data_IF_458327836987
#
_entry.id   IF_458327836987
#
_cell.length_a   1.000
_cell.length_b   1.000
_cell.length_c   1.000
_cell.angle_alpha   90.00
_cell.angle_beta   90.00
_cell.angle_gamma   90.00
#
_symmetry.space_group_name_H-M   'P 1'
#
loop_
_entity.id
_entity.type
_entity.pdbx_description
1 polymer ?
#
# COMPACT_ATOMS: atom_id res chain seq x y z
N UNK A 1 -81.86 3.42 -31.47
CA UNK A 1 -80.33 3.82 -32.08
C UNK A 1 -79.69 4.82 -31.42
N UNK A 2 -78.58 4.75 -30.69
CA UNK A 2 -77.53 4.41 -29.70
C UNK A 2 -75.87 4.38 -30.04
N UNK A 3 -75.48 5.57 -30.46
CA UNK A 3 -74.33 5.96 -31.24
C UNK A 3 -73.07 6.20 -29.76
N UNK A 4 -72.52 5.15 -29.77
CA UNK A 4 -71.25 5.62 -28.66
C UNK A 4 -69.99 5.43 -28.60
N UNK A 5 -69.72 6.67 -28.96
CA UNK A 5 -68.45 7.82 -29.04
C UNK A 5 -67.60 7.20 -27.95
N UNK A 6 -66.30 6.40 -28.84
CA UNK A 6 -65.67 5.88 -27.94
C UNK A 6 -64.25 6.66 -28.52
N UNK A 7 -63.44 7.54 -27.41
CA UNK A 7 -62.27 8.55 -27.17
C UNK A 7 -61.17 7.58 -27.08
N UNK A 8 -60.49 7.70 -28.09
CA UNK A 8 -58.85 7.16 -27.55
C UNK A 8 -57.64 7.94 -27.64
N UNK A 9 -57.86 7.92 -26.04
CA UNK A 9 -56.63 8.85 -25.66
C UNK A 9 -55.20 8.17 -26.53
N UNK A 10 -54.66 9.29 -26.78
CA UNK A 10 -52.91 8.95 -27.46
C UNK A 10 -51.82 8.94 -26.76
N UNK A 11 -51.30 7.96 -25.84
CA UNK A 11 -50.53 7.80 -24.84
C UNK A 11 -49.12 8.66 -25.54
N UNK A 12 -48.56 9.16 -25.81
CA UNK A 12 -47.15 9.90 -25.74
C UNK A 12 -46.30 9.43 -24.63
N UNK A 13 -45.16 8.58 -25.42
CA UNK A 13 -44.21 8.20 -24.19
C UNK A 13 -43.26 9.27 -23.85
N UNK A 14 -43.08 9.81 -22.91
CA UNK A 14 -42.41 10.66 -22.12
C UNK A 14 -40.82 9.20 -22.44
N UNK A 15 -40.18 9.84 -23.48
CA UNK A 15 -38.40 9.24 -23.60
C UNK A 15 -37.68 10.12 -22.36
N UNK A 16 -37.69 9.74 -20.46
CA UNK A 16 -36.87 10.05 -20.38
C UNK A 16 -34.84 9.22 -20.26
N UNK A 17 -34.45 10.52 -20.86
CA UNK A 17 -32.93 10.14 -21.34
C UNK A 17 -32.60 10.28 -19.80
N UNK A 18 -31.82 9.27 -19.28
CA UNK A 18 -31.02 9.25 -18.18
C UNK A 18 -30.08 9.67 -18.32
N UNK A 19 -28.72 10.78 -17.80
CA UNK A 19 -27.84 10.84 -18.26
C UNK A 19 -27.16 10.23 -17.53
N UNK A 20 -26.37 9.14 -17.58
CA UNK A 20 -25.50 8.85 -16.41
C UNK A 20 -23.74 9.18 -16.55
N UNK A 21 -24.51 11.21 -15.60
CA UNK A 21 -22.55 10.81 -15.99
C UNK A 21 -21.54 10.54 -15.18
N UNK A 22 -20.73 9.33 -15.97
CA UNK A 22 -19.75 8.90 -15.36
C UNK A 22 -18.69 9.79 -14.28
N UNK A 23 -19.02 10.00 -13.16
CA UNK A 23 -17.89 10.78 -12.38
C UNK A 23 -16.59 9.86 -12.64
N UNK A 24 -15.97 10.41 -13.37
CA UNK A 24 -14.41 9.90 -13.39
C UNK A 24 -13.89 10.13 -12.01
N UNK A 25 -13.83 9.31 -11.13
CA UNK A 25 -13.38 9.00 -9.53
C UNK A 25 -11.72 9.40 -9.69
N UNK A 26 -11.81 10.43 -9.75
CA UNK A 26 -10.01 10.80 -10.09
C UNK A 26 -8.90 10.79 -8.48
N UNK A 27 -8.36 9.99 -8.57
CA UNK A 27 -7.30 9.59 -7.41
C UNK A 27 -7.04 10.84 -6.52
N UNK A 28 -7.60 10.69 -5.59
CA UNK A 28 -7.33 11.71 -4.47
C UNK A 28 -5.70 12.21 -4.48
N UNK A 29 -5.39 13.54 -4.07
CA UNK A 29 -3.92 13.92 -4.32
C UNK A 29 -3.36 13.16 -2.83
N UNK A 30 -2.09 12.45 -3.24
CA UNK A 30 -1.24 12.46 -2.11
C UNK A 30 -1.59 13.10 -0.97
N UNK A 31 -1.90 13.02 0.69
CA UNK A 31 -1.59 14.13 1.43
C UNK A 31 -0.40 13.69 2.38
N UNK A 32 1.02 14.09 2.47
CA UNK A 32 2.05 13.63 2.75
C UNK A 32 1.81 13.11 4.23
N UNK A 33 2.36 12.18 4.71
CA UNK A 33 2.99 12.34 5.98
C UNK A 33 3.32 13.11 6.59
N UNK A 34 3.04 13.66 7.97
CA UNK A 34 3.75 14.70 8.60
C UNK A 34 4.10 15.29 10.25
N UNK A 35 4.99 15.48 10.54
CA UNK A 35 5.70 15.66 11.62
C UNK A 35 4.66 16.96 12.69
N UNK A 36 3.87 17.00 13.21
CA UNK A 36 3.08 17.98 13.73
C UNK A 36 3.86 18.62 15.29
N UNK A 37 4.58 17.33 15.99
CA UNK A 37 4.80 18.10 17.30
C UNK A 37 6.16 17.39 17.47
N UNK A 38 7.06 18.00 18.29
CA UNK A 38 8.18 17.53 18.95
C UNK A 38 8.54 17.68 20.20
N UNK A 39 8.51 17.00 21.06
CA UNK A 39 8.56 17.79 22.72
C UNK A 39 8.84 16.48 23.91
N UNK A 40 9.00 16.94 24.97
CA UNK A 40 9.06 16.08 26.32
C UNK A 40 8.03 15.41 26.69
N UNK A 41 8.40 13.98 26.69
CA UNK A 41 7.17 13.43 27.19
C UNK A 41 6.27 13.70 28.74
N UNK A 42 5.24 13.93 29.33
CA UNK A 42 4.57 14.05 30.07
C UNK A 42 4.56 13.72 31.62
N UNK A 43 5.91 12.46 31.10
CA UNK A 43 6.40 11.90 32.42
C UNK A 43 7.89 12.30 32.06
N UNK A 44 8.77 12.93 31.53
CA UNK A 44 9.68 13.49 30.91
C UNK A 44 10.67 13.59 32.36
N UNK A 45 11.30 13.18 32.99
CA UNK A 45 11.93 14.38 34.46
C UNK A 45 13.02 15.21 33.60
N UNK A 46 13.08 15.86 32.31
CA UNK A 46 13.70 16.71 31.74
C UNK A 46 15.18 16.11 30.25
N UNK A 47 16.08 17.04 30.32
CA UNK A 47 17.54 16.67 29.66
C UNK A 47 17.15 16.42 28.65
N UNK A 48 15.89 16.80 27.69
CA UNK A 48 16.12 16.70 26.32
C UNK A 48 16.02 18.51 25.27
N UNK A 49 17.11 18.00 24.56
CA UNK A 49 17.33 18.78 23.44
C UNK A 49 16.78 18.36 21.81
N UNK A 50 16.30 19.23 20.86
CA UNK A 50 15.74 18.89 19.43
C UNK A 50 16.15 19.98 18.82
N UNK A 51 16.24 20.02 17.86
CA UNK A 51 16.14 20.81 16.40
C UNK A 51 15.93 20.48 15.39
N UNK A 52 15.38 21.66 14.39
CA UNK A 52 14.35 20.86 12.85
C UNK A 52 13.12 21.01 13.55
N UNK A 53 11.94 20.62 11.76
CA UNK A 53 10.71 20.99 12.02
C UNK A 53 10.70 19.54 11.47
N UNK A 54 11.08 19.78 10.14
CA UNK A 54 11.16 18.57 9.09
C UNK A 54 12.33 17.27 8.91
N UNK A 55 12.99 17.39 9.77
CA UNK A 55 14.43 17.15 10.09
C UNK A 55 14.89 16.87 11.29
N UNK A 56 14.72 16.17 12.51
CA UNK A 56 14.91 16.38 13.77
C UNK A 56 16.09 15.77 14.55
N UNK A 57 17.26 16.39 14.79
CA UNK A 57 17.74 16.29 15.32
C UNK A 57 17.67 16.30 17.16
N UNK A 58 18.26 15.10 17.98
CA UNK A 58 17.73 15.44 19.58
C UNK A 58 18.89 14.74 20.17
N UNK A 59 18.89 14.94 21.61
CA UNK A 59 19.46 14.04 22.54
C UNK A 59 18.55 14.07 23.31
N UNK A 60 18.38 13.00 24.02
CA UNK A 60 17.37 12.43 25.35
C UNK A 60 18.37 12.09 26.64
N UNK A 61 18.48 12.50 27.58
CA UNK A 61 19.29 11.71 29.06
C UNK A 61 20.45 13.06 28.86
N UNK A 62 21.10 12.97 30.32
CA UNK A 62 22.32 14.02 30.38
C UNK A 62 23.10 14.07 29.71
N UNK A 63 24.22 14.70 29.49
CA UNK A 63 25.42 14.23 28.84
C UNK A 63 26.61 15.46 28.93
N UNK A 64 26.51 16.12 30.41
CA UNK A 64 27.40 17.22 30.21
C UNK A 64 28.21 17.42 31.34
N UNK A 65 28.42 16.35 32.00
CA UNK A 65 29.16 15.97 33.11
C UNK A 65 30.00 15.02 33.52
N UNK A 66 31.40 14.79 32.33
CA UNK A 66 32.05 13.54 32.66
C UNK A 66 32.30 12.92 34.13
N UNK A 67 31.90 11.66 34.12
CA UNK A 67 31.69 10.83 35.72
C UNK A 67 33.30 10.91 36.19
N UNK A 68 33.55 11.54 37.24
CA UNK A 68 34.73 12.39 38.02
C UNK A 68 35.35 11.38 38.26
N UNK A 69 35.13 9.90 38.42
CA UNK A 69 35.97 9.14 39.31
C UNK A 69 36.47 7.67 38.29
N UNK A 70 37.50 7.10 38.68
CA UNK A 70 38.02 5.93 37.64
C UNK A 70 36.76 4.57 37.54
N UNK A 71 37.03 3.88 36.80
CA UNK A 71 36.63 3.17 36.13
C UNK A 71 36.09 2.01 37.38
N UNK A 72 36.85 1.81 38.15
CA UNK A 72 36.17 1.37 39.89
C UNK A 72 35.49 2.39 41.15
N UNK A 73 35.00 3.73 40.45
CA UNK A 73 34.96 4.33 41.34
C UNK A 73 33.94 4.36 42.30
N UNK A 74 33.68 5.31 43.13
CA UNK A 74 32.74 5.63 43.94
C UNK A 74 31.80 6.25 43.51
N UNK A 75 30.29 6.15 43.90
CA UNK A 75 28.92 6.42 44.09
C UNK A 75 29.09 8.05 43.91
N UNK A 76 28.53 8.41 42.54
CA UNK A 76 28.52 10.21 42.47
C UNK A 76 27.18 10.35 42.70
N UNK A 77 26.40 10.64 43.75
CA UNK A 77 24.39 10.70 43.66
C UNK A 77 24.25 12.10 43.88
N UNK A 78 23.40 12.46 42.50
CA UNK A 78 22.87 13.81 42.10
C UNK A 78 23.44 13.98 40.88
N UNK A 79 24.70 13.69 39.90
CA UNK A 79 25.37 14.06 38.83
C UNK A 79 24.65 13.65 38.17
N UNK A 80 23.61 12.64 38.33
CA UNK A 80 23.03 12.03 37.39
C UNK A 80 21.24 12.16 37.86
N UNK A 81 20.22 12.29 36.70
CA UNK A 81 19.10 12.11 37.18
C UNK A 81 18.41 10.94 37.25
N UNK A 82 17.44 11.19 38.82
CA UNK A 82 16.86 9.81 38.05
C UNK A 82 15.30 9.47 37.68
N UNK A 83 15.08 8.54 36.73
CA UNK A 83 13.57 8.35 36.48
C UNK A 83 14.01 8.31 34.67
N UNK A 84 13.23 8.61 34.00
CA UNK A 84 13.23 8.91 32.48
C UNK A 84 13.37 9.86 31.80
N UNK A 85 14.08 10.26 31.03
CA UNK A 85 14.56 11.39 30.25
C UNK A 85 13.43 10.86 29.34
N UNK A 86 12.58 11.55 28.49
CA UNK A 86 11.85 11.25 26.71
C UNK A 86 11.50 12.57 26.20
N UNK A 87 12.02 11.62 24.94
CA UNK A 87 11.25 12.97 23.91
C UNK A 87 9.65 12.07 23.32
N UNK A 88 8.89 12.89 22.93
CA UNK A 88 8.09 12.39 21.82
C UNK A 88 8.11 13.14 19.89
N UNK A 89 7.70 12.43 19.43
CA UNK A 89 7.80 13.09 18.33
C UNK A 89 6.14 12.82 17.60
N UNK A 90 5.34 12.98 17.79
CA UNK A 90 3.90 13.10 16.49
C UNK A 90 4.02 13.32 15.60
N UNK A 91 3.06 12.05 14.87
CA UNK A 91 3.08 12.44 13.32
C UNK A 91 1.90 11.80 12.70
N UNK A 92 1.02 12.87 12.10
CA UNK A 92 -0.07 12.38 11.05
C UNK A 92 0.20 11.72 10.09
N UNK A 93 -0.18 10.31 9.83
CA UNK A 93 0.28 9.41 8.51
C UNK A 93 -0.14 9.40 7.46
N UNK A 94 -1.26 10.44 7.34
CA UNK A 94 -2.14 10.64 6.05
C UNK A 94 -1.85 9.37 5.08
N UNK A 95 -1.42 9.20 3.99
CA UNK A 95 -1.18 8.41 3.23
C UNK A 95 -0.41 7.40 2.82
N UNK A 96 0.26 7.74 4.56
CA UNK A 96 1.33 6.68 4.84
C UNK A 96 2.83 7.11 4.37
N UNK A 97 3.55 6.35 4.80
CA UNK A 97 5.28 6.77 4.23
C UNK A 97 6.36 6.14 5.17
N UNK A 98 7.38 6.75 5.17
CA UNK A 98 8.68 5.94 5.99
C UNK A 98 9.30 6.59 6.98
N UNK A 99 9.33 6.99 7.98
CA UNK A 99 10.30 7.01 9.37
C UNK A 99 12.19 6.80 8.70
N UNK A 100 12.77 7.64 8.95
CA UNK A 100 14.13 7.14 8.73
C UNK A 100 15.10 8.08 9.53
N UNK A 101 15.81 7.29 10.27
CA UNK A 101 16.92 8.07 11.07
C UNK A 101 18.06 7.48 11.27
N UNK A 102 18.99 7.83 12.33
CA UNK A 102 19.88 7.20 13.23
C UNK A 102 19.89 7.25 15.03
N UNK A 103 20.50 6.66 15.20
CA UNK A 103 20.61 6.77 16.98
C UNK A 103 21.93 6.18 17.10
N UNK A 104 22.42 6.53 18.63
CA UNK A 104 23.28 5.73 18.91
C UNK A 104 22.97 6.26 20.56
N UNK A 105 23.53 5.22 21.45
CA UNK A 105 23.46 5.61 23.00
C UNK A 105 25.18 5.30 23.49
N UNK A 106 25.39 6.61 24.38
CA UNK A 106 26.52 6.83 24.87
C UNK A 106 26.03 6.73 26.54
N UNK A 107 26.98 6.02 27.45
CA UNK A 107 27.05 5.91 28.69
C UNK A 107 28.57 5.77 29.46
N UNK A 108 28.55 6.24 30.69
CA UNK A 108 29.77 6.33 31.64
C UNK A 108 29.27 4.97 32.78
N UNK A 109 27.91 4.28 32.44
CA UNK A 109 27.36 3.36 32.97
C UNK A 109 27.45 2.05 32.37
N UNK A 110 27.83 0.97 33.14
CA UNK A 110 28.03 -0.66 33.06
C UNK A 110 27.01 -1.26 33.17
N UNK A 111 26.02 -0.98 34.27
CA UNK A 111 24.55 -1.36 34.22
C UNK A 111 23.77 -1.96 33.55
N UNK A 112 22.70 -2.80 34.24
CA UNK A 112 21.72 -2.93 33.42
C UNK A 112 20.27 -2.01 33.68
N UNK A 113 20.85 -0.96 34.48
CA UNK A 113 19.96 0.15 35.02
C UNK A 113 19.83 1.42 33.96
N UNK A 114 20.65 2.06 33.05
CA UNK A 114 20.85 2.91 32.06
C UNK A 114 20.95 2.24 30.98
N UNK A 115 19.59 2.80 30.09
CA UNK A 115 19.34 2.26 28.85
C UNK A 115 18.21 3.35 27.84
N UNK A 116 18.56 3.06 26.80
CA UNK A 116 17.71 3.51 25.98
C UNK A 116 16.75 2.32 25.11
N UNK A 117 15.24 3.37 25.02
CA UNK A 117 14.63 2.25 24.45
C UNK A 117 13.95 3.82 23.01
N UNK A 118 13.58 2.88 22.33
CA UNK A 118 13.12 3.27 21.42
C UNK A 118 11.76 2.93 20.76
N UNK A 119 10.26 3.41 20.72
CA UNK A 119 9.58 2.62 19.99
C UNK A 119 8.12 3.28 20.08
N UNK A 120 7.32 3.03 18.75
CA UNK A 120 6.08 3.90 18.17
C UNK A 120 4.74 3.66 19.25
N UNK A 121 4.47 4.50 19.67
CA UNK A 121 2.87 4.20 20.56
C UNK A 121 2.14 4.35 18.50
N UNK A 122 0.79 3.48 19.09
CA UNK A 122 0.09 3.75 18.21
C UNK A 122 -1.23 3.14 18.49
N UNK A 123 -2.18 3.62 17.61
CA UNK A 123 -3.72 3.21 17.93
C UNK A 123 -4.23 1.77 18.51
N UNK A 124 -3.41 0.75 17.67
CA UNK A 124 -3.18 -0.72 18.00
C UNK A 124 -2.30 -1.22 19.62
N UNK A 125 -1.17 -0.40 19.95
CA UNK A 125 -0.46 -0.39 20.60
C UNK A 125 0.99 0.09 20.39
N UNK A 126 2.08 -0.81 21.35
CA UNK A 126 3.26 -0.27 21.31
C UNK A 126 3.97 -1.16 20.10
N UNK A 127 5.04 -0.69 19.11
CA UNK A 127 6.18 -1.30 18.51
C UNK A 127 7.54 -1.32 19.23
N UNK A 128 7.77 -1.76 19.37
CA UNK A 128 9.21 -1.62 20.11
C UNK A 128 10.32 -1.70 18.62
N UNK A 129 11.26 -0.71 18.58
CA UNK A 129 12.67 -0.39 17.72
C UNK A 129 13.19 -0.49 18.15
N UNK A 130 13.84 -0.24 19.40
CA UNK A 130 15.19 -0.43 20.55
C UNK A 130 14.51 -0.92 21.97
N UNK A 131 14.82 -2.01 22.24
CA UNK A 131 14.35 -2.47 23.22
C UNK A 131 15.71 -2.46 24.49
N UNK A 132 15.73 -1.67 25.69
CA UNK A 132 17.52 -1.61 26.47
C UNK A 132 18.37 -2.19 25.87
N UNK A 133 18.57 -0.65 25.24
CA UNK A 133 20.23 -0.50 24.43
C UNK A 133 21.11 -0.24 25.88
N UNK A 134 21.65 -0.61 26.34
CA UNK A 134 23.29 -0.36 27.20
C UNK A 134 24.20 -1.12 27.29
N UNK A 135 24.91 -0.89 27.82
CA UNK A 135 26.56 -1.52 28.39
C UNK A 135 26.10 -2.34 29.66
N UNK A 136 25.22 -3.76 28.77
CA UNK A 136 25.95 -4.67 30.17
C UNK A 136 26.86 -5.22 30.91
N UNK A 137 26.78 -4.64 31.89
CA UNK A 137 27.74 -4.98 33.27
C UNK A 137 27.75 -4.81 34.26
N UNK A 138 28.89 -4.46 35.51
CA UNK A 138 28.88 -3.86 36.47
C UNK A 138 29.43 -3.03 37.08
N UNK A 139 30.54 -2.46 36.26
CA UNK A 139 31.52 -1.83 36.33
C UNK A 139 31.31 -0.21 35.96
N UNK A 140 30.81 0.88 36.87
CA UNK A 140 30.65 2.03 36.57
C UNK A 140 31.72 3.14 36.24
N UNK A 141 31.92 4.06 35.46
CA UNK A 141 32.72 4.88 35.16
C UNK A 141 33.68 4.50 33.63
N UNK A 142 33.44 3.66 32.97
CA UNK A 142 34.09 3.42 31.84
C UNK A 142 33.19 3.87 30.82
N UNK A 143 33.23 4.69 29.77
CA UNK A 143 33.03 5.26 28.45
C UNK A 143 32.54 4.21 27.75
N UNK A 144 31.63 4.51 27.59
CA UNK A 144 30.99 3.50 26.41
C UNK A 144 29.97 3.63 25.23
N UNK A 145 30.49 3.73 23.60
CA UNK A 145 29.13 4.25 22.69
C UNK A 145 28.70 3.07 22.30
N UNK A 146 27.61 3.03 21.42
CA UNK A 146 27.06 2.12 20.98
C UNK A 146 27.51 2.22 19.51
N UNK A 147 27.47 1.26 18.30
CA UNK A 147 27.33 1.84 16.88
C UNK A 147 26.64 2.49 16.49
N UNK A 148 26.47 3.32 15.52
CA UNK A 148 25.27 4.22 15.20
C UNK A 148 24.68 3.39 14.28
N UNK A 149 23.10 3.03 14.42
CA UNK A 149 22.53 2.20 13.83
C UNK A 149 21.26 3.03 13.19
N UNK A 150 21.56 3.34 11.46
CA UNK A 150 20.38 3.30 10.47
C UNK A 150 18.84 2.68 10.93
N UNK A 151 17.78 3.43 11.04
CA UNK A 151 16.54 2.65 11.01
C UNK A 151 15.24 3.28 10.07
N UNK A 152 14.96 2.17 9.43
CA UNK A 152 13.65 2.69 8.50
C UNK A 152 12.68 2.01 9.16
N UNK A 153 11.39 2.40 9.07
CA UNK A 153 10.25 1.94 9.68
C UNK A 153 9.01 2.62 9.18
N UNK A 154 7.89 1.66 8.01
CA UNK A 154 6.75 1.92 7.39
C UNK A 154 5.91 1.99 8.24
N UNK A 155 4.95 3.23 8.07
CA UNK A 155 4.18 3.79 8.58
C UNK A 155 2.58 3.38 7.91
N UNK A 156 3.19 2.79 6.75
CA UNK A 156 1.66 2.07 5.79
C UNK A 156 0.64 1.01 6.29
N UNK A 157 0.57 0.64 8.00
CA UNK A 157 -0.33 0.45 8.41
C UNK A 157 -1.13 0.89 9.52
N UNK A 158 -0.98 2.62 10.04
CA UNK A 158 -1.40 3.04 10.36
C UNK A 158 -2.09 4.47 9.54
N UNK A 159 -2.11 4.41 7.72
CA UNK A 159 -2.87 5.44 7.32
C UNK A 159 -3.92 5.90 7.56
N UNK A 160 -4.09 7.24 7.35
CA UNK A 160 -4.92 7.98 8.15
C UNK A 160 -5.28 8.00 9.43
N UNK A 161 -3.79 7.78 10.48
CA UNK A 161 -4.17 8.00 11.92
C UNK A 161 -2.74 8.40 12.15
N UNK A 162 -2.72 8.86 13.55
CA UNK A 162 -1.68 9.31 14.08
C UNK A 162 -0.68 8.74 14.68
N UNK A 163 0.50 8.38 14.62
CA UNK A 163 1.29 7.88 15.81
C UNK A 163 2.39 8.68 16.51
N UNK A 164 2.91 8.07 17.52
CA UNK A 164 4.24 8.99 18.26
C UNK A 164 5.15 7.95 18.31
N UNK A 165 6.31 8.43 17.71
CA UNK A 165 7.41 8.21 17.85
C UNK A 165 8.35 8.52 19.28
N UNK A 166 8.78 7.50 20.20
CA UNK A 166 9.82 8.16 22.12
C UNK A 166 10.40 7.56 21.67
N UNK A 167 11.71 8.32 22.41
CA UNK A 167 12.92 7.84 22.54
C UNK A 167 12.65 8.09 24.37
N UNK A 168 13.40 7.16 24.91
CA UNK A 168 13.25 7.24 26.31
C UNK A 168 14.73 6.64 26.84
N UNK A 169 15.20 7.16 27.76
CA UNK A 169 16.65 7.23 28.57
C UNK A 169 16.15 6.86 29.68
N UNK A 170 16.66 5.80 30.54
CA UNK A 170 16.68 5.13 31.62
C UNK A 170 17.72 5.71 32.06
N UNK A 171 17.53 6.51 33.59
CA UNK A 171 18.39 6.75 34.52
C UNK A 171 18.51 6.06 36.18
N UNK A 172 19.67 5.69 36.54
CA UNK A 172 19.13 5.17 37.77
C UNK A 172 19.32 6.85 38.97
N UNK A 173 20.62 7.31 38.48
CA UNK A 173 20.40 8.42 40.01
C UNK A 173 21.76 8.27 40.26
N UNK A 174 22.75 7.15 40.09
CA UNK A 174 23.88 7.45 40.63
C UNK A 174 25.21 7.70 40.00
N UNK A 175 24.90 8.90 38.85
CA UNK A 175 26.04 9.88 38.89
C UNK A 175 26.35 9.90 37.33
N UNK A 176 26.83 8.50 36.58
CA UNK A 176 27.10 8.05 35.81
C UNK A 176 26.13 8.50 34.34
N UNK A 177 26.10 9.38 33.78
CA UNK A 177 25.59 9.96 32.84
C UNK A 177 25.50 9.64 31.62
N UNK A 178 23.99 9.25 31.10
CA UNK A 178 23.72 8.44 29.81
C UNK A 178 22.43 9.38 29.09
N UNK A 179 22.69 8.78 27.65
CA UNK A 179 22.64 9.84 26.49
C UNK A 179 21.76 9.37 25.50
N UNK A 180 20.70 8.93 24.67
CA UNK A 180 20.25 8.78 23.57
C UNK A 180 20.45 9.71 22.78
N UNK A 181 21.73 9.87 21.29
CA UNK A 181 21.12 10.16 19.86
C UNK A 181 20.20 10.17 18.97
N UNK A 182 19.47 10.74 18.76
CA UNK A 182 18.65 11.03 17.72
C UNK A 182 19.03 11.60 16.42
N UNK A 183 19.45 11.29 15.33
CA UNK A 183 20.03 11.87 14.12
C UNK A 183 19.36 11.66 13.32
N UNK A 184 18.74 12.79 12.02
CA UNK A 184 17.98 13.14 11.02
C UNK A 184 16.89 11.88 11.35
N UNK A 185 15.97 12.44 11.73
CA UNK A 185 14.41 12.30 12.35
C UNK A 185 14.20 12.48 11.07
N UNK A 186 13.10 12.06 10.15
CA UNK A 186 12.66 12.42 8.91
C UNK A 186 11.34 11.74 8.52
N UNK A 187 10.29 12.04 8.12
CA UNK A 187 8.99 11.29 7.46
C UNK A 187 9.13 11.75 6.12
N UNK A 188 9.38 10.60 4.85
CA UNK A 188 9.15 10.87 3.61
C UNK A 188 7.72 9.87 2.76
N UNK A 189 7.30 11.12 2.16
CA UNK A 189 6.09 9.61 1.48
C UNK A 189 6.12 9.26 0.19
N UNK A 190 5.82 8.29 -0.29
CA UNK A 190 5.67 7.96 -1.40
C UNK A 190 5.18 9.02 -2.34
N UNK A 191 6.03 9.50 -3.77
CA UNK A 191 5.38 10.43 -4.39
C UNK A 191 3.49 9.92 -5.59
N UNK A 192 4.35 8.43 -5.65
CA UNK A 192 3.06 7.71 -6.19
C UNK A 192 1.81 7.64 -5.42
N UNK A 193 0.43 7.54 -5.39
CA UNK A 193 -0.56 7.60 -4.97
C UNK A 193 -0.68 5.98 -4.24
N UNK A 194 -1.23 5.60 -3.45
CA UNK A 194 -1.61 4.42 -2.85
C UNK A 194 -2.93 4.22 -4.15
N UNK A 195 -2.87 2.66 -4.50
CA UNK A 195 -4.38 1.56 -4.92
C UNK A 195 -5.39 2.39 -3.97
N UNK A 196 -6.41 2.90 -5.14
CA UNK A 196 -7.63 2.93 -4.42
C UNK A 196 -8.29 1.88 -3.85
N UNK A 197 -8.66 1.85 -2.93
CA UNK A 197 -9.80 0.28 -2.50
C UNK A 197 -10.95 0.05 -3.32
N UNK A 198 -10.87 -0.98 -3.98
CA UNK A 198 -12.10 -0.91 -4.62
C UNK A 198 -13.52 -1.07 -4.14
N UNK A 199 -14.03 0.34 -5.06
CA UNK A 199 -15.22 0.35 -4.25
C UNK A 199 -16.23 -0.47 -3.56
N UNK A 200 -16.64 -0.55 -1.95
CA UNK A 200 -17.23 -1.39 -1.49
C UNK A 200 -18.60 -1.26 -1.68
N UNK A 201 -19.26 -0.67 -2.98
CA UNK A 201 -20.56 -0.60 -3.11
C UNK A 201 -20.69 -1.58 -4.37
N UNK A 202 -19.85 -1.75 -5.79
CA UNK A 202 -20.50 -2.69 -6.45
C UNK A 202 -19.94 -4.21 -6.35
N UNK A 203 -21.14 -4.76 -5.66
CA UNK A 203 -21.08 -6.13 -5.41
C UNK A 203 -20.68 -7.55 -6.70
N UNK A 204 -20.59 -6.79 -7.86
CA UNK A 204 -20.15 -7.58 -9.04
C UNK A 204 -18.56 -7.30 -8.60
N UNK A 205 -18.31 -6.37 -8.92
CA UNK A 205 -16.43 -6.13 -8.81
C UNK A 205 -16.09 -6.57 -6.93
N UNK A 206 -16.95 -6.77 -6.22
CA UNK A 206 -16.43 -7.52 -4.94
C UNK A 206 -16.53 -8.89 -5.19
N UNK A 207 -17.18 -9.53 -5.77
CA UNK A 207 -17.33 -10.89 -6.73
C UNK A 207 -16.31 -11.21 -7.05
N UNK A 208 -15.95 -9.95 -8.07
CA UNK A 208 -14.22 -10.46 -9.41
C UNK A 208 -13.12 -10.98 -8.15
N UNK A 209 -12.98 -9.85 -6.98
CA UNK A 209 -12.13 -9.68 -6.06
C UNK A 209 -11.99 -10.98 -5.58
N UNK A 210 -12.81 -11.91 -5.08
CA UNK A 210 -12.85 -12.76 -5.07
C UNK A 210 -12.81 -14.02 -5.46
N UNK A 211 -12.37 -13.90 -7.07
CA UNK A 211 -11.86 -15.00 -7.97
C UNK A 211 -13.53 -14.82 -8.52
N UNK A 212 -14.48 -14.61 -8.53
CA UNK A 212 -15.72 -14.90 -9.80
C UNK A 212 -15.69 -13.87 -10.80
N UNK A 213 -14.42 -14.23 -11.82
CA UNK A 213 -14.31 -13.21 -12.37
C UNK A 213 -14.59 -13.89 -13.98
N UNK A 214 -15.56 -15.28 -13.64
CA UNK A 214 -16.08 -15.41 -14.96
C UNK A 214 -17.85 -15.38 -15.10
N UNK A 215 -18.41 -13.89 -15.91
CA UNK A 215 -19.61 -14.27 -16.19
C UNK A 215 -20.15 -14.19 -17.11
N UNK A 216 -20.97 -15.33 -18.04
CA UNK A 216 -20.75 -15.96 -19.21
C UNK A 216 -22.40 -15.18 -19.45
N UNK A 217 -23.26 -15.32 -18.61
CA UNK A 217 -24.59 -14.88 -18.03
C UNK A 217 -25.12 -13.26 -18.77
N UNK A 218 -23.43 -12.66 -18.79
CA UNK A 218 -24.06 -10.98 -19.50
C UNK A 218 -23.13 -10.91 -20.51
N UNK A 219 -22.42 -12.18 -21.69
CA UNK A 219 -22.27 -12.09 -22.49
C UNK A 219 -23.73 -11.84 -23.68
N UNK A 220 -23.26 -10.94 -24.90
CA UNK A 220 -24.48 -10.93 -26.00
C UNK A 220 -24.42 -12.16 -26.12
N UNK A 221 -25.66 -12.54 -27.14
CA UNK A 221 -25.88 -13.77 -27.46
C UNK A 221 -24.75 -14.13 -28.89
N UNK A 222 -24.52 -12.97 -29.37
CA UNK A 222 -23.19 -13.96 -30.52
C UNK A 222 -22.36 -14.20 -30.28
N UNK A 223 -21.65 -13.42 -29.18
CA UNK A 223 -20.20 -13.36 -28.31
C UNK A 223 -20.22 -14.86 -27.92
N UNK A 224 -21.57 -15.24 -26.81
CA UNK A 224 -21.69 -16.61 -26.13
C UNK A 224 -21.68 -17.24 -27.66
N UNK A 225 -22.61 -17.61 -28.34
CA UNK A 225 -22.21 -18.39 -29.20
C UNK A 225 -20.87 -18.61 -30.09
N UNK A 226 -20.01 -17.72 -30.42
CA UNK A 226 -18.60 -17.88 -30.77
C UNK A 226 -18.12 -18.43 -29.40
N UNK A 227 -18.01 -18.08 -28.94
CA UNK A 227 -17.39 -18.32 -27.62
C UNK A 227 -17.43 -19.93 -27.51
N UNK A 228 -19.27 -20.43 -27.61
CA UNK A 228 -18.82 -21.82 -27.37
C UNK A 228 -18.89 -22.80 -28.37
N UNK A 229 -19.11 -21.97 -29.70
CA UNK A 229 -18.12 -22.45 -31.24
C UNK A 229 -16.77 -22.80 -30.80
N UNK A 230 -16.11 -21.73 -30.39
CA UNK A 230 -14.78 -21.73 -30.26
C UNK A 230 -14.00 -23.34 -29.12
N UNK A 231 -14.71 -22.82 -27.99
CA UNK A 231 -14.19 -24.46 -26.93
C UNK A 231 -14.62 -25.37 -27.78
N UNK A 232 -15.59 -26.14 -28.42
CA UNK A 232 -15.98 -26.93 -29.15
C UNK A 232 -15.36 -27.79 -29.92
N UNK A 233 -15.12 -26.84 -31.07
CA UNK A 233 -13.85 -26.81 -31.92
C UNK A 233 -12.35 -27.07 -31.38
N UNK A 234 -12.52 -26.36 -30.61
CA UNK A 234 -11.04 -26.93 -29.68
C UNK A 234 -10.72 -28.56 -29.46
N UNK A 235 -11.94 -28.38 -28.81
CA UNK A 235 -11.94 -29.47 -28.24
C UNK A 235 -11.93 -31.18 -28.93
N UNK A 236 -12.81 -30.46 -29.96
CA UNK A 236 -12.78 -31.82 -31.21
C UNK A 236 -11.54 -31.65 -32.00
N UNK A 237 -10.88 -30.75 -31.98
CA UNK A 237 -9.25 -30.98 -32.73
C UNK A 237 -8.07 -31.65 -31.80
N UNK A 238 -8.52 -31.92 -30.40
CA UNK A 238 -7.85 -32.47 -29.46
C UNK A 238 -6.76 -31.61 -28.63
N UNK A 239 -7.55 -29.87 -28.91
CA UNK A 239 -6.53 -28.79 -27.95
C UNK A 239 -7.61 -29.08 -26.51
N UNK A 240 -6.87 -27.46 -26.24
CA UNK A 240 -7.70 -27.19 -24.58
C UNK A 240 -7.88 -25.81 -24.98
N UNK A 241 -9.06 -25.26 -24.58
CA UNK A 241 -9.76 -23.88 -24.36
C UNK A 241 -9.68 -23.74 -23.01
N UNK A 242 -9.12 -22.37 -22.31
CA UNK A 242 -9.80 -22.27 -21.09
C UNK A 242 -10.17 -20.58 -20.90
N UNK A 243 -10.90 -20.31 -20.50
CA UNK A 243 -11.91 -19.26 -20.29
C UNK A 243 -11.47 -18.36 -18.96
N UNK A 244 -10.69 -17.28 -19.70
CA UNK A 244 -10.05 -16.72 -18.38
C UNK A 244 -10.94 -15.11 -18.02
N UNK A 245 -11.25 -14.99 -18.99
CA UNK A 245 -12.27 -13.81 -18.52
C UNK A 245 -13.89 -13.71 -19.68
N UNK A 246 -14.90 -13.10 -18.93
CA UNK A 246 -15.58 -12.68 -20.09
C UNK A 246 -16.89 -11.53 -19.97
N UNK A 247 -18.17 -11.17 -19.13
CA UNK A 247 -17.87 -9.78 -18.88
C UNK A 247 -17.76 -9.45 -17.78
N UNK A 248 -17.29 -8.02 -18.24
CA UNK A 248 -16.70 -7.39 -16.53
C UNK A 248 -17.45 -5.90 -15.97
N UNK A 249 -17.37 -5.90 -14.64
CA UNK A 249 -17.89 -4.23 -14.36
C UNK A 249 -16.94 -3.28 -14.80
N UNK A 250 -17.24 -2.26 -14.47
CA UNK A 250 -16.25 -0.90 -14.99
C UNK A 250 -15.91 -0.72 -13.74
N UNK A 251 -16.27 -0.62 -12.25
CA UNK A 251 -15.22 -0.60 -11.43
C UNK A 251 -13.89 -1.43 -11.04
N UNK A 252 -14.08 -3.00 -11.48
CA UNK A 252 -12.86 -3.85 -11.70
C UNK A 252 -12.29 -3.94 -13.02
N UNK A 253 -12.73 -3.46 -13.92
CA UNK A 253 -11.65 -2.61 -14.71
C UNK A 253 -11.31 -1.47 -14.60
N UNK A 254 -11.77 -0.83 -14.01
CA UNK A 254 -10.99 0.73 -13.04
C UNK A 254 -9.56 0.40 -12.75
N UNK A 255 -9.75 -0.56 -11.49
CA UNK A 255 -9.35 -1.68 -10.40
C UNK A 255 -7.80 -1.98 -11.73
N UNK A 256 -8.11 -2.82 -12.38
CA UNK A 256 -6.82 -3.45 -12.71
C UNK A 256 -6.31 -2.44 -14.30
N UNK A 257 -6.64 -0.98 -14.50
CA UNK A 257 -6.22 -0.32 -15.18
C UNK A 257 -5.39 0.69 -13.87
N UNK A 258 -5.45 0.59 -12.87
CA UNK A 258 -5.27 1.19 -12.23
C UNK A 258 -3.91 0.78 -11.49
N UNK A 259 -4.30 -0.64 -11.29
CA UNK A 259 -2.66 -1.48 -10.52
C UNK A 259 -1.65 -1.23 -11.49
N UNK A 260 -2.17 -1.38 -12.71
CA UNK A 260 -1.07 -1.81 -14.10
C UNK A 260 0.00 0.24 -14.13
N UNK A 261 -1.33 1.04 -13.87
CA UNK A 261 -0.60 2.16 -14.25
C UNK A 261 0.33 2.70 -12.94
N UNK A 262 -0.22 2.23 -12.04
CA UNK A 262 0.88 2.34 -10.56
C UNK A 262 1.89 1.47 -10.58
N UNK A 263 1.76 0.60 -11.12
CA UNK A 263 3.02 -0.23 -11.82
C UNK A 263 4.02 0.47 -12.37
N UNK A 264 3.63 0.55 -13.54
CA UNK A 264 4.94 1.54 -14.76
C UNK A 264 5.10 2.47 -14.11
N UNK A 265 4.35 3.35 -13.06
CA UNK A 265 5.03 4.43 -12.59
C UNK A 265 6.18 3.85 -11.46
N UNK A 266 6.16 2.64 -11.03
CA UNK A 266 6.74 3.05 -9.90
C UNK A 266 8.27 1.64 -10.28
N UNK A 267 8.31 1.12 -11.35
CA UNK A 267 9.10 0.33 -12.28
C UNK A 267 10.21 1.52 -12.44
N UNK A 268 9.92 2.81 -12.23
CA UNK A 268 11.12 3.50 -12.79
C UNK A 268 11.19 4.79 -11.43
N UNK A 269 10.54 4.42 -10.13
CA UNK A 269 10.55 4.89 -9.42
C UNK A 269 11.83 4.43 -8.19
N UNK A 270 12.79 5.44 -7.28
CA UNK A 270 13.40 4.54 -6.72
C UNK A 270 13.46 5.31 -5.71
N UNK A 271 12.43 5.95 -5.02
CA UNK A 271 12.04 6.52 -3.72
C UNK A 271 12.12 5.51 -3.01
N UNK A 272 12.82 5.48 -1.93
CA UNK A 272 12.42 4.46 -0.29
C UNK A 272 11.30 4.34 -0.14
N UNK A 273 10.38 5.51 0.14
CA UNK A 273 9.13 5.32 0.63
C UNK A 273 8.36 4.54 -0.20
N UNK A 274 8.68 4.36 -1.43
CA UNK A 274 7.79 3.83 -2.51
C UNK A 274 7.77 2.14 -2.53
N UNK A 275 9.33 1.65 -1.97
CA UNK A 275 9.62 0.45 -1.47
C UNK A 275 8.09 -0.85 -1.31
N UNK A 276 7.29 -0.12 0.07
CA UNK A 276 6.40 -0.79 0.50
C UNK A 276 5.00 -1.07 -0.36
N UNK A 277 4.38 0.35 -0.95
CA UNK A 277 3.45 0.05 -2.05
C UNK A 277 4.04 -0.23 -3.22
N UNK A 278 5.12 -0.52 -3.71
CA UNK A 278 5.77 -1.08 -4.65
C UNK A 278 5.60 -2.34 -4.77
N UNK A 279 6.03 -3.48 -3.45
CA UNK A 279 5.42 -4.72 -3.17
C UNK A 279 4.22 -5.51 -3.22
N UNK A 280 3.46 -4.29 -2.81
CA UNK A 280 1.34 -4.18 -2.73
C UNK A 280 1.01 -4.25 -4.25
N UNK A 281 1.66 -3.90 -5.25
CA UNK A 281 1.13 -3.16 -6.25
C UNK A 281 1.68 -4.66 -6.79
N UNK A 282 3.05 -4.89 -6.81
CA UNK A 282 3.17 -6.20 -7.25
C UNK A 282 2.73 -7.15 -7.10
N UNK A 283 2.37 -7.22 -5.96
CA UNK A 283 1.30 -8.65 -4.96
C UNK A 283 -0.33 -8.48 -6.02
N UNK A 284 -0.51 -7.65 -6.16
CA UNK A 284 -1.91 -6.88 -7.01
C UNK A 284 -1.68 -7.83 -8.61
N UNK A 285 -0.42 -7.36 -9.27
CA UNK A 285 -0.17 -7.68 -10.30
C UNK A 285 0.24 -8.71 -11.24
N UNK A 286 0.71 -9.61 -10.02
CA UNK A 286 1.14 -11.37 -10.58
C UNK A 286 0.33 -11.82 -9.42
N UNK A 287 0.38 -12.00 -7.91
CA UNK A 287 -0.52 -12.81 -7.35
C UNK A 287 -1.81 -12.72 -7.74
N UNK A 288 -2.72 -11.64 -7.55
CA UNK A 288 -3.81 -11.37 -7.26
C UNK A 288 -4.53 -11.48 -8.81
N UNK A 289 -4.27 -10.85 -9.79
CA UNK A 289 -4.74 -10.36 -11.39
C UNK A 289 -4.12 -11.19 -12.57
N UNK A 290 -3.41 -11.59 -12.11
CA UNK A 290 -1.87 -12.33 -13.42
C UNK A 290 -1.87 -11.47 -14.27
N UNK A 291 -1.54 -10.27 -14.26
CA UNK A 291 -1.51 -9.10 -15.42
C UNK A 291 0.30 -8.94 -15.67
N UNK A 292 0.25 -8.84 -16.67
CA UNK A 292 1.79 -9.16 -17.29
C UNK A 292 1.90 -7.22 -17.53
N UNK A 293 3.25 -7.01 -17.63
CA UNK A 293 3.69 -5.81 -17.83
C UNK A 293 3.60 -5.15 -19.45
N UNK A 294 3.44 -6.09 -20.08
CA UNK A 294 2.92 -5.98 -21.30
C UNK A 294 1.98 -5.70 -21.91
N UNK A 295 0.85 -5.78 -20.66
CA UNK A 295 -0.79 -5.67 -21.17
C UNK A 295 -1.35 -4.80 -20.74
N UNK A 296 -1.02 -3.66 -20.68
CA UNK A 296 -1.83 -2.72 -20.10
C UNK A 296 -3.12 -3.05 -20.51
N UNK A 297 -4.55 -2.97 -19.24
CA UNK A 297 -5.85 -2.96 -19.51
C UNK A 297 -6.74 -1.83 -20.23
N UNK A 298 -7.49 -1.95 -21.13
CA UNK A 298 -8.38 -1.13 -20.98
C UNK A 298 -8.93 -0.03 -20.30
N UNK A 299 -8.95 0.84 -20.63
CA UNK A 299 -9.61 2.17 -19.69
C UNK A 299 -11.02 1.69 -19.55
N UNK A 300 -11.76 1.84 -18.31
CA UNK A 300 -12.95 1.67 -17.74
C UNK A 300 -13.77 2.82 -18.54
N UNK A 301 -14.94 2.38 -19.34
CA UNK A 301 -16.01 3.22 -19.98
C UNK A 301 -16.94 1.98 -20.49
N UNK A 302 -18.38 3.01 -20.86
CA UNK A 302 -19.47 2.17 -21.26
C UNK A 302 -19.50 0.75 -22.67
N UNK A 303 -18.30 1.57 -23.22
CA UNK A 303 -17.97 0.89 -24.44
C UNK A 303 -16.70 -0.10 -24.20
N UNK A 304 -16.52 -0.31 -23.12
CA UNK A 304 -15.50 -1.69 -23.18
C UNK A 304 -15.90 -2.83 -23.61
N UNK A 305 -15.53 -3.51 -24.74
CA UNK A 305 -16.24 -4.69 -24.97
C UNK A 305 -16.28 -5.72 -24.28
N UNK A 306 -15.91 -5.80 -22.82
CA UNK A 306 -15.53 -6.61 -21.57
C UNK A 306 -17.10 -5.95 -20.90
N UNK A 307 -17.49 -4.78 -21.23
CA UNK A 307 -18.31 -4.50 -20.17
C UNK A 307 -20.10 -4.64 -20.76
N UNK A 308 -20.00 -4.12 -22.38
CA UNK A 308 -21.03 -4.50 -23.10
C UNK A 308 -21.13 -6.04 -23.66
N UNK A 309 -20.26 -6.71 -22.66
CA UNK A 309 -20.50 -8.43 -23.06
C UNK A 309 -20.10 -9.03 -24.45
N UNK A 310 -19.42 -7.74 -25.48
CA UNK A 310 -18.70 -8.10 -26.91
C UNK A 310 -17.36 -8.63 -26.80
N UNK A 311 -17.05 -9.06 -25.16
CA UNK A 311 -15.58 -9.85 -25.41
C UNK A 311 -15.51 -10.47 -24.07
N UNK A 312 -14.36 -11.90 -25.05
CA UNK A 312 -14.02 -12.91 -23.83
C UNK A 312 -12.74 -12.53 -23.79
N UNK A 313 -11.86 -12.97 -22.98
CA UNK A 313 -10.47 -13.68 -22.54
C UNK A 313 -10.53 -15.22 -22.55
N UNK A 314 -9.84 -16.06 -23.97
CA UNK A 314 -10.06 -17.33 -24.17
C UNK A 314 -8.05 -17.58 -24.45
N UNK A 315 -7.45 -18.72 -23.77
CA UNK A 315 -6.71 -19.08 -23.95
C UNK A 315 -6.66 -20.53 -24.79
N UNK A 316 -6.12 -20.65 -25.96
CA UNK A 316 -6.26 -21.78 -27.07
C UNK A 316 -4.75 -22.04 -26.95
N UNK A 317 -5.11 -23.76 -26.64
CA UNK A 317 -3.50 -24.50 -26.59
C UNK A 317 -3.76 -26.08 -27.55
N UNK A 318 -2.43 -26.04 -27.80
CA UNK A 318 -2.48 -27.76 -27.95
C UNK A 318 -3.24 -27.84 -29.27
N UNK A 319 -3.44 -27.12 -30.14
CA UNK A 319 -4.11 -27.18 -31.53
C UNK A 319 -2.94 -28.08 -32.74
N UNK A 320 -4.08 -28.63 -33.34
CA UNK A 320 -3.01 -29.77 -34.60
C UNK A 320 -2.52 -28.84 -35.65
N UNK A 321 -1.63 -29.35 -36.05
CA UNK A 321 -0.37 -28.61 -36.94
C UNK A 321 -1.49 -28.02 -37.99
N UNK A 322 -1.56 -26.60 -39.35
CA UNK A 322 -2.21 -25.91 -39.77
C UNK A 322 -3.73 -24.82 -39.06
N UNK A 323 -4.02 -25.18 -37.62
CA UNK A 323 -4.82 -24.32 -37.47
C UNK A 323 -4.44 -24.01 -35.96
N UNK A 324 -4.53 -22.32 -36.17
CA UNK A 324 -4.08 -20.94 -34.92
C UNK A 324 -5.20 -20.73 -34.21
N UNK A 325 -4.94 -20.16 -33.25
CA UNK A 325 -6.61 -19.27 -32.47
C UNK A 325 -7.18 -18.32 -33.18
N UNK A 326 -6.71 -17.96 -34.55
CA UNK A 326 -7.08 -16.95 -35.57
C UNK A 326 -7.95 -17.88 -36.38
N UNK A 327 -7.74 -18.85 -37.15
CA UNK A 327 -8.17 -19.67 -37.81
C UNK A 327 -9.85 -20.37 -36.79
N UNK A 328 -9.30 -20.46 -35.51
CA UNK A 328 -10.56 -20.96 -34.95
C UNK A 328 -11.51 -20.15 -34.73
N UNK A 329 -11.08 -18.84 -34.34
CA UNK A 329 -11.85 -17.80 -34.18
C UNK A 329 -12.78 -17.28 -35.44
N UNK A 330 -12.17 -16.89 -36.40
CA UNK A 330 -12.38 -16.79 -38.20
C UNK A 330 -13.77 -18.02 -38.00
N UNK A 331 -13.62 -19.50 -37.95
CA UNK A 331 -14.60 -20.56 -37.61
C UNK A 331 -15.79 -20.39 -37.18
N UNK A 332 -15.52 -19.69 -35.95
CA UNK A 332 -17.12 -19.52 -34.66
C UNK A 332 -17.25 -17.65 -35.28
N UNK A 333 -16.98 -17.10 -36.19
CA UNK A 333 -17.55 -16.03 -36.12
C UNK A 333 -17.04 -15.09 -35.21
N UNK A 334 -15.61 -14.95 -34.53
CA UNK A 334 -14.87 -14.23 -33.48
C UNK A 334 -13.81 -14.11 -34.44
N UNK A 335 -12.78 -13.01 -33.82
CA UNK A 335 -11.57 -12.07 -34.40
C UNK A 335 -10.94 -11.76 -33.13
N UNK A 336 -9.45 -12.21 -32.97
CA UNK A 336 -8.76 -11.60 -32.18
C UNK A 336 -8.26 -9.72 -32.75
N UNK A 337 -9.19 -8.67 -32.18
CA UNK A 337 -8.38 -7.41 -32.64
C UNK A 337 -6.93 -7.05 -32.61
N UNK A 338 -6.41 -7.85 -31.38
CA UNK A 338 -4.67 -7.44 -31.29
C UNK A 338 -3.84 -8.57 -30.83
N UNK A 339 -3.71 -9.53 -31.90
CA UNK A 339 -3.54 -10.59 -31.45
C UNK A 339 -2.35 -11.34 -30.91
N UNK A 340 -0.98 -9.48 -31.21
CA UNK A 340 0.40 -9.72 -30.71
C UNK A 340 0.48 -9.21 -28.76
N UNK A 341 -0.60 -8.60 -29.30
CA UNK A 341 -0.19 -7.77 -27.57
C UNK A 341 -1.18 -8.05 -26.39
N UNK A 342 -2.70 -8.80 -27.22
CA UNK A 342 -3.49 -9.18 -26.21
C UNK A 342 -4.26 -10.81 -26.79
N UNK A 343 -2.90 -11.73 -26.93
CA UNK A 343 -3.42 -13.36 -27.94
C UNK A 343 -4.37 -13.50 -27.40
N UNK A 344 -5.11 -13.40 -25.71
CA UNK A 344 -6.38 -14.35 -25.85
C UNK A 344 -7.91 -13.68 -25.59
N UNK A 345 -7.76 -11.80 -26.42
CA UNK A 345 -8.88 -11.30 -26.31
C UNK A 345 -9.49 -11.53 -27.57
N UNK A 346 -10.82 -11.85 -27.57
CA UNK A 346 -11.76 -12.22 -28.85
C UNK A 346 -12.76 -11.70 -28.61
N UNK A 347 -13.44 -11.03 -29.87
CA UNK A 347 -14.75 -10.67 -30.46
C UNK A 347 -15.36 -11.08 -31.56
N UNK A 348 -16.97 -10.71 -31.49
CA UNK A 348 -17.47 -11.25 -32.43
C UNK A 348 -17.25 -10.19 -33.64
N UNK A 349 -17.08 -11.13 -35.15
CA UNK A 349 -16.79 -10.33 -36.52
C UNK A 349 -18.09 -8.89 -36.28
#
# INVERSE_FOLDING_TARGET
>A
MHRITRLVARITPILLAFVVSATVVQAAPVVPAKIISVGPTADSIGYTTSSGTDVIDAQVGRWDTPYPYPDTGRYAPGLEPSGFSSLAIDIDVNDGGLVTFRYLFRTYDAGIWDWLDIYMETPTGRVPIVERLGKPGGVYGTYWESPSVAVSQSLDQWRNQRVRFVLRVAQDGWGDQSVGELINFSVATCSVPPLTPIPLLDADSQSFEAGNTIRTDRLLMTTRLGMECMQVLTSALGGNSILKSAWRPLAYQAHLREVWDTWDNLLKNKEPACQTLKSQVEAEMQKKHDLAPTMQPGKAGPYSPHYTGEAVDLSIQNLPSGWTADSMGAACGMYRPWPQLDPAHFQPR
#
